data_IF_388583664638
#
_entry.id   IF_388583664638
#
_cell.length_a   1.000
_cell.length_b   1.000
_cell.length_c   1.000
_cell.angle_alpha   90.00
_cell.angle_beta   90.00
_cell.angle_gamma   90.00
#
_symmetry.space_group_name_H-M   'P 1'
#
loop_
_entity.id
_entity.type
_entity.pdbx_description
1 polymer ?
#
# COMPACT_ATOMS: atom_id res chain seq x y z
N UNK A 1 -8.94 51.83 7.81
CA UNK A 1 -9.81 51.36 8.52
C UNK A 1 -10.54 50.09 8.25
N UNK A 2 -10.44 49.35 9.20
CA UNK A 2 -11.06 48.35 9.12
C UNK A 2 -12.40 48.05 9.77
N UNK A 3 -13.20 47.67 8.74
CA UNK A 3 -14.73 47.31 8.69
C UNK A 3 -14.91 46.86 10.34
N UNK A 4 -15.68 47.72 11.14
CA UNK A 4 -16.23 47.24 12.73
C UNK A 4 -16.15 46.16 12.56
N UNK A 5 -17.06 45.05 11.79
CA UNK A 5 -17.85 43.60 11.62
C UNK A 5 -16.78 42.76 10.92
N UNK A 6 -15.75 43.20 10.30
CA UNK A 6 -14.52 42.46 9.47
C UNK A 6 -13.95 41.47 10.90
N UNK A 7 -13.38 41.79 11.63
CA UNK A 7 -12.86 41.06 13.11
C UNK A 7 -13.09 40.06 13.71
N UNK A 8 -14.69 39.98 13.71
CA UNK A 8 -14.71 38.28 14.04
C UNK A 8 -14.64 37.49 12.93
N UNK A 9 -14.52 37.61 11.93
CA UNK A 9 -14.41 36.99 10.52
C UNK A 9 -13.15 36.57 10.31
N UNK A 10 -11.53 37.19 10.31
CA UNK A 10 -10.70 36.87 10.39
C UNK A 10 -10.35 36.05 11.89
N UNK A 11 -10.94 35.97 13.14
CA UNK A 11 -10.82 35.11 14.20
C UNK A 11 -11.08 33.76 13.92
N UNK A 12 -12.32 33.65 13.31
CA UNK A 12 -12.76 32.40 12.99
C UNK A 12 -11.77 31.56 11.99
N UNK A 13 -11.32 32.82 10.50
CA UNK A 13 -10.16 31.88 10.06
C UNK A 13 -8.88 31.63 10.78
N UNK A 14 -8.61 32.70 11.13
CA UNK A 14 -7.75 31.72 11.84
C UNK A 14 -7.81 30.81 13.08
N UNK A 15 -8.52 30.87 13.65
CA UNK A 15 -9.07 29.14 13.94
C UNK A 15 -8.83 27.89 13.12
N UNK A 16 -9.64 28.48 12.04
CA UNK A 16 -10.08 26.84 11.19
C UNK A 16 -8.32 26.62 10.52
N UNK A 17 -7.60 28.06 10.27
CA UNK A 17 -6.31 27.14 9.87
C UNK A 17 -5.33 26.82 10.98
N UNK A 18 -5.42 27.05 12.40
CA UNK A 18 -4.78 26.09 13.47
C UNK A 18 -5.22 25.31 13.64
N UNK A 19 -6.04 24.88 13.84
CA UNK A 19 -7.12 23.23 13.80
C UNK A 19 -6.22 22.51 12.45
N UNK A 20 -6.45 23.09 11.35
CA UNK A 20 -5.89 21.97 10.24
C UNK A 20 -4.96 22.25 10.07
N UNK A 21 -3.66 22.84 10.69
CA UNK A 21 -1.86 22.91 10.47
C UNK A 21 -1.76 22.23 11.92
N UNK A 22 -2.30 21.24 12.33
CA UNK A 22 -2.35 20.24 13.27
C UNK A 22 -1.95 18.68 12.44
N UNK A 23 -0.99 18.37 12.10
CA UNK A 23 -0.82 16.57 11.90
C UNK A 23 -1.84 16.19 12.31
N UNK A 24 -2.60 15.78 11.30
CA UNK A 24 -3.42 14.58 11.59
C UNK A 24 -3.21 13.35 12.22
N UNK A 25 -3.36 13.21 13.40
CA UNK A 25 -2.27 11.74 14.10
C UNK A 25 -2.65 10.48 12.97
N UNK A 26 -1.49 9.95 12.74
CA UNK A 26 -1.36 9.21 11.73
C UNK A 26 -1.90 7.27 12.11
N UNK A 27 -2.72 7.77 13.45
CA UNK A 27 -3.41 6.68 13.83
C UNK A 27 -4.72 6.37 13.66
N UNK A 28 -5.06 6.81 12.10
CA UNK A 28 -5.64 6.51 10.98
C UNK A 28 -5.31 5.39 9.84
N UNK A 29 -3.78 5.15 9.83
CA UNK A 29 -3.48 4.70 8.77
C UNK A 29 -2.47 3.35 9.00
N UNK A 30 -2.96 2.90 10.34
CA UNK A 30 -2.77 1.36 11.02
C UNK A 30 -3.85 0.68 11.07
N UNK A 31 -4.55 0.32 9.58
CA UNK A 31 -5.17 -0.78 9.36
C UNK A 31 -4.24 -1.20 8.32
N UNK A 32 -2.95 -1.22 7.85
CA UNK A 32 -2.58 -2.18 7.00
C UNK A 32 -3.34 -3.69 8.17
N UNK A 33 -4.09 -4.68 7.58
CA UNK A 33 -4.02 -5.84 7.80
C UNK A 33 -2.81 -6.42 7.48
N UNK A 34 -1.77 -6.25 8.95
CA UNK A 34 -0.85 -7.23 8.87
C UNK A 34 -1.34 -8.58 8.54
N UNK A 35 -1.00 -8.78 7.42
CA UNK A 35 -0.46 -10.33 7.30
C UNK A 35 0.44 -10.99 7.12
N UNK A 36 0.84 -11.14 8.57
CA UNK A 36 1.46 -11.83 8.89
C UNK A 36 1.63 -13.38 8.64
N UNK A 37 2.72 -13.74 7.16
CA UNK A 37 2.40 -14.43 6.42
C UNK A 37 3.97 -15.52 6.98
N UNK A 38 3.75 -16.43 8.21
CA UNK A 38 5.07 -16.90 8.70
C UNK A 38 6.20 -15.78 9.56
N UNK A 39 5.58 -14.99 10.65
CA UNK A 39 6.13 -14.25 11.49
C UNK A 39 6.92 -13.02 10.82
N UNK A 40 7.13 -12.73 9.14
CA UNK A 40 7.98 -11.82 9.14
C UNK A 40 6.92 -10.26 8.75
N UNK A 41 7.67 -9.03 9.09
CA UNK A 41 6.89 -8.36 9.40
C UNK A 41 6.72 -7.97 7.97
N UNK A 42 6.23 -7.96 6.50
CA UNK A 42 6.55 -7.16 5.35
C UNK A 42 5.70 -5.74 5.37
N UNK A 43 6.82 -4.74 6.00
CA UNK A 43 6.79 -3.56 5.41
C UNK A 43 6.25 -2.91 3.82
N UNK A 44 4.86 -3.41 4.55
CA UNK A 44 3.92 -2.43 2.90
C UNK A 44 3.92 -1.09 2.95
N UNK A 45 5.26 -0.24 2.70
CA UNK A 45 5.53 1.04 2.11
C UNK A 45 4.02 1.45 1.77
N UNK A 46 3.39 2.57 2.32
CA UNK A 46 1.79 3.17 1.64
C UNK A 46 2.56 4.33 1.24
N UNK A 47 3.20 4.40 0.43
CA UNK A 47 4.48 5.64 -0.51
C UNK A 47 4.43 5.37 -1.38
N UNK A 48 3.27 4.89 -2.72
CA UNK A 48 3.56 4.39 -3.98
C UNK A 48 4.92 3.81 -4.75
N UNK A 49 6.25 3.37 -3.54
CA UNK A 49 7.10 3.14 -4.23
C UNK A 49 8.32 1.91 -3.03
N UNK A 50 7.15 1.19 -2.55
CA UNK A 50 7.04 0.04 -1.68
C UNK A 50 7.34 -1.29 -2.65
N UNK A 51 7.88 -2.18 -2.50
CA UNK A 51 7.97 -3.92 -3.09
C UNK A 51 6.36 -4.21 -3.03
N UNK A 52 5.67 -4.26 -4.22
CA UNK A 52 4.61 -4.86 -4.36
C UNK A 52 4.41 -6.53 -3.42
N UNK A 53 3.36 -6.65 -2.52
CA UNK A 53 3.03 -7.87 -2.33
C UNK A 53 2.12 -8.54 -3.00
N UNK A 54 2.27 -9.92 -3.80
CA UNK A 54 1.76 -10.42 -4.77
C UNK A 54 1.50 -11.90 -4.38
N UNK A 55 0.04 -12.36 -4.29
CA UNK A 55 0.20 -14.08 -4.65
C UNK A 55 0.37 -14.53 -6.22
N UNK A 56 0.90 -15.43 -6.18
CA UNK A 56 0.95 -15.93 -7.53
C UNK A 56 -0.10 -17.17 -7.26
N UNK A 57 -0.80 -17.78 -8.28
CA UNK A 57 -1.34 -18.87 -8.25
C UNK A 57 -1.09 -19.66 -9.86
N UNK A 58 -0.58 -21.26 -9.88
CA UNK A 58 -0.22 -21.74 -10.98
C UNK A 58 -1.10 -21.58 -11.97
N UNK A 59 0.03 -21.34 -12.81
CA UNK A 59 -0.84 -21.42 -14.02
C UNK A 59 -1.63 -22.63 -14.98
N UNK A 60 -3.08 -22.07 -15.14
CA UNK A 60 -3.79 -23.58 -15.48
C UNK A 60 -3.46 -23.63 -17.33
N UNK A 61 -3.38 -24.47 -17.68
CA UNK A 61 -2.30 -25.46 -19.05
C UNK A 61 -3.69 -25.62 -19.86
N UNK A 62 -4.01 -24.16 -20.33
CA UNK A 62 -4.98 -23.64 -21.85
C UNK A 62 -4.21 -23.75 -22.61
N UNK A 63 -4.19 -25.35 -23.00
CA UNK A 63 -3.51 -25.81 -24.51
C UNK A 63 -2.07 -26.06 -24.28
N UNK A 64 -1.78 -26.19 -23.19
CA UNK A 64 -0.49 -26.51 -22.87
C UNK A 64 -0.38 -27.91 -22.18
N UNK A 65 0.64 -28.84 -21.34
CA UNK A 65 0.36 -29.62 -20.54
C UNK A 65 0.47 -28.84 -19.37
N UNK A 66 -0.03 -29.72 -18.11
CA UNK A 66 -0.10 -29.39 -16.79
C UNK A 66 1.63 -29.38 -16.25
N UNK A 67 2.49 -29.72 -16.60
CA UNK A 67 4.14 -29.65 -16.36
C UNK A 67 4.83 -28.46 -17.10
N UNK A 68 4.24 -28.32 -18.23
CA UNK A 68 4.37 -26.99 -19.05
C UNK A 68 4.42 -25.83 -18.26
N UNK A 69 2.76 -25.46 -17.95
CA UNK A 69 2.38 -24.37 -17.34
C UNK A 69 3.02 -24.75 -15.95
N UNK A 70 3.03 -25.71 -15.16
CA UNK A 70 4.33 -25.52 -13.79
C UNK A 70 5.55 -25.05 -13.89
N UNK A 71 6.19 -25.51 -15.14
CA UNK A 71 7.37 -24.68 -15.41
C UNK A 71 7.51 -23.67 -15.71
N UNK A 72 6.52 -22.96 -16.66
CA UNK A 72 6.23 -21.35 -16.89
C UNK A 72 5.98 -20.96 -15.73
N UNK A 73 5.19 -21.54 -14.31
CA UNK A 73 4.53 -20.91 -13.14
C UNK A 73 6.18 -20.35 -12.61
N UNK A 74 6.90 -21.55 -12.06
CA UNK A 74 8.22 -21.44 -11.66
C UNK A 74 9.40 -20.30 -12.38
N UNK A 75 9.77 -20.47 -13.75
CA UNK A 75 10.02 -19.29 -14.45
C UNK A 75 9.11 -17.77 -13.91
N UNK A 76 7.79 -17.15 -14.16
CA UNK A 76 7.37 -16.53 -14.18
C UNK A 76 7.94 -15.84 -12.92
N UNK A 77 7.55 -17.06 -11.72
CA UNK A 77 7.86 -16.60 -10.32
C UNK A 77 9.42 -16.07 -10.07
N UNK A 78 10.14 -16.70 -10.89
CA UNK A 78 11.76 -16.31 -10.46
C UNK A 78 11.80 -14.97 -11.32
N UNK A 79 11.13 -14.45 -12.49
CA UNK A 79 11.69 -13.43 -13.29
C UNK A 79 10.89 -12.10 -12.43
N UNK A 80 9.49 -12.34 -11.90
CA UNK A 80 8.96 -11.55 -10.47
C UNK A 80 9.83 -10.88 -9.53
N UNK A 81 10.74 -11.73 -8.97
CA UNK A 81 11.57 -11.93 -8.05
C UNK A 81 12.54 -11.37 -7.76
N UNK A 82 13.48 -11.56 -9.61
CA UNK A 82 14.57 -10.68 -9.99
C UNK A 82 14.14 -9.20 -10.12
N UNK A 83 13.13 -8.87 -11.06
CA UNK A 83 12.64 -7.54 -10.67
C UNK A 83 12.45 -6.72 -9.63
N UNK A 84 12.77 -7.33 -8.44
CA UNK A 84 12.89 -6.34 -7.10
C UNK A 84 11.84 -5.62 -6.75
N UNK A 85 10.44 -5.25 -7.27
CA UNK A 85 9.53 -4.75 -7.64
C UNK A 85 8.55 -5.61 -6.22
N UNK A 86 8.85 -6.63 -6.42
CA UNK A 86 7.70 -7.84 -6.18
C UNK A 86 8.11 -8.69 -4.93
N UNK A 87 6.86 -8.76 -3.81
CA UNK A 87 7.36 -9.91 -2.81
C UNK A 87 6.76 -10.71 -2.81
N UNK A 88 6.69 -12.19 -3.28
CA UNK A 88 5.95 -13.38 -3.92
C UNK A 88 5.31 -13.74 -1.93
N UNK A 89 4.00 -14.16 -1.66
CA UNK A 89 3.53 -14.85 -0.56
C UNK A 89 2.95 -16.28 -1.08
N UNK A 90 2.87 -17.29 -0.11
CA UNK A 90 2.08 -17.90 -0.60
C UNK A 90 0.94 -17.99 0.13
N UNK A 91 0.27 -18.53 -0.43
CA UNK A 91 -1.46 -18.92 0.03
C UNK A 91 -1.92 -20.29 -0.07
N UNK A 92 -1.73 -20.88 1.13
CA UNK A 92 -2.20 -22.22 1.93
C UNK A 92 -3.93 -21.65 1.84
#
# INVERSE_FOLDING_TARGET
MIRPWMKPICVVLSWTMLIFSLPVPAVAQQNVREAQVAGQLVQQNTQGSGKLVVAIIDLEGRGISALEAQTLTDRMRSELVSTGAVTIVERG
#
